data_IF_572497909883
#
_entry.id   IF_572497909883
#
_cell.length_a   1.000
_cell.length_b   1.000
_cell.length_c   1.000
_cell.angle_alpha   90.00
_cell.angle_beta   90.00
_cell.angle_gamma   90.00
#
_symmetry.space_group_name_H-M   'P 1'
#
loop_
_entity.id
_entity.type
_entity.pdbx_description
1 polymer ?
#
# COMPACT_ATOMS: atom_id res chain seq x y z
N UNK A 1 3.28 -3.91 4.78
CA UNK A 1 4.26 -4.70 4.21
C UNK A 1 4.73 -3.92 2.90
N UNK A 2 5.74 -3.85 2.39
CA UNK A 2 6.77 -3.45 1.34
C UNK A 2 7.28 -4.38 1.21
N UNK A 3 7.01 -5.32 0.33
CA UNK A 3 8.10 -6.78 0.10
C UNK A 3 8.92 -6.26 -1.22
N UNK A 4 8.31 -5.88 -2.28
CA UNK A 4 9.63 -5.20 -3.49
C UNK A 4 10.07 -3.36 -3.45
N UNK A 5 10.53 -3.20 -3.67
CA UNK A 5 11.30 -1.82 -4.10
C UNK A 5 12.22 -2.16 -5.25
N UNK A 6 12.12 -1.16 -6.23
CA UNK A 6 13.05 -1.59 -7.29
C UNK A 6 12.89 -0.13 -7.96
N UNK A 7 14.34 0.26 -8.05
CA UNK A 7 14.56 1.95 -8.95
C UNK A 7 15.93 1.39 -9.47
N UNK A 8 15.97 2.31 -10.10
CA UNK A 8 17.64 1.81 -11.29
C UNK A 8 17.86 0.82 -11.48
N UNK A 9 18.57 0.77 -12.47
CA UNK A 9 19.34 -0.41 -13.40
C UNK A 9 21.07 -0.49 -13.04
N UNK A 10 21.68 0.71 -12.81
CA UNK A 10 23.27 0.58 -12.67
C UNK A 10 23.46 1.71 -11.37
N UNK A 11 24.93 1.78 -10.92
CA UNK A 11 24.94 2.36 -9.71
C UNK A 11 25.43 3.74 -9.78
N UNK A 12 25.87 4.01 -11.38
CA UNK A 12 26.12 6.07 -11.43
C UNK A 12 25.18 6.23 -12.66
N UNK A 13 23.89 5.88 -12.02
CA UNK A 13 22.75 6.61 -13.00
C UNK A 13 21.62 7.39 -12.17
N UNK A 14 21.22 8.22 -12.29
CA UNK A 14 20.08 8.44 -11.38
C UNK A 14 18.96 7.55 -11.94
N UNK A 15 18.21 7.05 -11.21
CA UNK A 15 16.70 6.40 -11.82
C UNK A 15 15.62 7.46 -11.76
N UNK A 16 15.05 7.23 -13.16
CA UNK A 16 14.13 7.76 -13.71
C UNK A 16 12.39 7.39 -12.98
N UNK A 17 12.70 6.53 -12.21
CA UNK A 17 11.42 6.08 -12.06
C UNK A 17 11.85 4.86 -10.40
N UNK A 18 10.75 4.42 -9.68
CA UNK A 18 10.98 3.46 -8.75
C UNK A 18 9.60 3.46 -8.36
N UNK A 19 9.76 1.60 -8.20
CA UNK A 19 8.43 0.67 -8.09
C UNK A 19 8.81 0.02 -7.41
N UNK A 20 7.37 0.28 -6.00
CA UNK A 20 7.29 -0.61 -4.99
C UNK A 20 5.80 -1.31 -4.69
N UNK A 21 6.09 -2.26 -4.03
CA UNK A 21 4.87 -3.50 -3.90
C UNK A 21 4.70 -3.51 -2.78
N UNK A 22 3.74 -3.92 -2.59
CA UNK A 22 3.22 -4.60 -1.27
C UNK A 22 2.29 -4.94 -1.08
N UNK A 23 1.72 -5.72 0.44
CA UNK A 23 0.50 -5.84 0.91
C UNK A 23 0.12 -5.32 2.29
N UNK A 24 -0.85 -5.14 2.39
CA UNK A 24 -1.77 -4.64 3.66
C UNK A 24 -2.73 -5.83 3.91
N UNK A 25 -2.87 -5.39 5.28
CA UNK A 25 -3.61 -6.68 5.97
C UNK A 25 -4.37 -6.21 7.30
N UNK A 26 -5.80 -6.34 7.32
CA UNK A 26 -6.47 -5.88 8.30
C UNK A 26 -7.25 -6.93 9.08
N UNK A 27 -8.05 -6.15 10.52
CA UNK A 27 -8.88 -7.14 10.60
C UNK A 27 -10.39 -6.68 10.34
N UNK A 28 -10.17 -4.95 10.77
CA UNK A 28 -11.75 -4.62 9.90
C UNK A 28 -11.74 -3.62 8.54
N UNK A 29 -13.07 -3.90 8.29
CA UNK A 29 -13.11 -3.39 6.48
C UNK A 29 -12.58 -1.85 6.73
N UNK A 30 -13.13 -0.91 7.75
CA UNK A 30 -13.17 0.56 7.25
C UNK A 30 -11.89 0.95 7.81
N UNK A 31 -10.95 0.12 8.29
CA UNK A 31 -9.19 0.40 8.51
C UNK A 31 -8.26 -0.32 7.11
N UNK A 32 -9.15 -0.86 6.52
CA UNK A 32 -8.73 -1.55 5.21
C UNK A 32 -8.62 -0.18 4.28
N UNK A 33 -9.98 0.67 4.30
CA UNK A 33 -10.31 1.40 3.01
C UNK A 33 -9.81 2.78 3.59
N UNK A 34 -9.84 3.22 4.90
CA UNK A 34 -8.90 4.34 5.42
C UNK A 34 -7.19 4.38 5.07
N UNK A 35 -6.69 2.81 5.15
CA UNK A 35 -5.38 2.37 4.88
C UNK A 35 -4.85 2.67 3.19
N UNK A 36 -6.03 2.49 2.72
CA UNK A 36 -5.70 3.47 0.98
C UNK A 36 -5.33 4.27 0.90
N UNK A 37 -6.41 5.09 1.43
CA UNK A 37 -6.48 6.80 1.20
C UNK A 37 -5.40 7.39 1.41
N UNK A 38 -5.02 6.88 2.95
CA UNK A 38 -4.15 7.40 3.64
C UNK A 38 -2.17 7.13 2.50
N UNK A 39 -2.63 5.96 2.02
CA UNK A 39 -1.55 5.43 1.42
C UNK A 39 -1.26 6.18 -0.03
N UNK A 40 -2.81 6.29 -0.53
CA UNK A 40 -2.42 7.37 -1.58
C UNK A 40 -2.21 9.17 -1.33
N UNK A 41 -2.56 9.23 -0.80
CA UNK A 41 -2.08 11.16 0.24
C UNK A 41 -0.70 11.13 0.60
N UNK A 42 -0.10 10.36 1.06
CA UNK A 42 1.04 10.03 0.86
C UNK A 42 2.49 10.42 0.16
N UNK A 43 1.52 9.49 -1.10
CA UNK A 43 2.22 9.70 -2.49
C UNK A 43 2.43 10.55 -3.09
N UNK A 44 0.79 10.79 -3.14
CA UNK A 44 0.38 12.34 -3.68
C UNK A 44 1.32 13.39 -3.44
N UNK A 45 1.54 13.58 -1.90
CA UNK A 45 1.98 14.43 -1.29
C UNK A 45 3.77 14.72 -1.33
N UNK A 46 4.01 13.48 -1.35
CA UNK A 46 5.58 13.50 -1.75
C UNK A 46 6.25 13.30 -3.08
N UNK A 47 5.26 13.09 -4.32
CA UNK A 47 5.55 13.50 -5.06
C UNK A 47 5.26 14.53 -5.79
N UNK A 48 4.07 15.41 -4.88
CA UNK A 48 4.30 17.12 -5.66
C UNK A 48 5.11 17.68 -5.08
N UNK A 49 5.48 17.58 -3.42
CA UNK A 49 7.23 18.20 -3.28
C UNK A 49 8.62 18.02 -4.09
N UNK A 50 8.36 16.88 -4.59
CA UNK A 50 9.43 16.90 -5.43
C UNK A 50 9.58 16.94 -6.53
N UNK A 51 7.82 17.57 -7.50
CA UNK A 51 7.91 17.73 -8.64
C UNK A 51 7.75 16.47 -9.84
N UNK A 52 7.46 14.77 -8.75
CA UNK A 52 7.45 13.84 -9.87
C UNK A 52 5.82 13.65 -9.42
N UNK A 53 5.48 12.91 -10.54
CA UNK A 53 4.46 12.05 -10.92
C UNK A 53 4.61 10.71 -10.14
N UNK A 54 2.92 9.94 -9.77
CA UNK A 54 3.07 9.04 -9.22
C UNK A 54 2.03 8.42 -10.36
N UNK A 55 1.89 6.60 -10.82
CA UNK A 55 0.85 6.04 -10.40
C UNK A 55 0.65 5.31 -9.57
N UNK A 56 -0.79 4.98 -8.90
CA UNK A 56 -1.12 3.72 -7.84
C UNK A 56 -2.12 2.96 -7.92
N UNK A 57 -2.05 2.08 -7.79
CA UNK A 57 -2.85 0.63 -7.97
C UNK A 57 -2.69 -0.19 -6.17
N UNK A 58 -4.36 -0.15 -6.37
CA UNK A 58 -4.39 -0.91 -4.73
C UNK A 58 -5.40 -2.31 -5.04
N UNK A 59 -5.15 -2.90 -4.79
CA UNK A 59 -6.50 -4.32 -5.36
C UNK A 59 -6.63 -5.11 -3.67
N UNK A 60 -8.23 -4.88 -3.92
CA UNK A 60 -8.54 -5.01 -2.76
C UNK A 60 -8.96 -7.23 -3.13
N UNK A 61 -8.00 -7.47 -2.40
CA UNK A 61 -7.85 -9.19 -2.19
C UNK A 61 -9.05 -9.73 -0.71
N UNK A 62 -9.04 -10.86 -0.24
CA UNK A 62 -9.82 -11.34 0.42
C UNK A 62 -10.21 -10.40 1.36
N UNK A 63 -11.58 -10.42 2.37
CA UNK A 63 -12.00 -9.82 3.19
C UNK A 63 -11.99 -10.74 4.09
N UNK A 64 -11.57 -10.33 5.55
CA UNK A 64 -11.07 -10.43 6.98
C UNK A 64 -12.34 -12.20 7.26
N UNK A 65 -11.57 -13.18 7.79
CA UNK A 65 -13.00 -14.17 8.24
C UNK A 65 -13.18 -13.57 9.49
N UNK A 66 -14.34 -13.27 9.88
CA UNK A 66 -15.43 -12.79 10.55
C UNK A 66 -16.11 -14.15 11.31
N UNK A 67 -15.28 -14.65 13.07
CA UNK A 67 -15.97 -15.77 13.52
C UNK A 67 -17.40 -15.37 14.32
N UNK A 68 -18.33 -16.17 14.13
CA UNK A 68 -19.63 -15.70 14.62
C UNK A 68 -18.66 -16.17 16.43
N UNK A 69 -19.64 -15.02 17.64
CA UNK A 69 -19.05 -14.92 18.59
C UNK A 69 -19.59 -15.66 19.62
N UNK A 70 -20.86 -16.21 19.17
CA UNK A 70 -21.74 -17.30 19.84
C UNK A 70 -20.88 -18.20 20.06
N UNK A 71 -20.37 -18.91 19.02
CA UNK A 71 -20.21 -19.95 19.01
C UNK A 71 -18.15 -19.77 19.00
N UNK A 72 -17.48 -18.96 19.67
CA UNK A 72 -16.29 -18.55 20.00
C UNK A 72 -16.11 -18.51 21.53
N UNK A 73 -17.11 -17.95 22.08
CA UNK A 73 -17.07 -17.99 23.48
C UNK A 73 -16.72 -19.08 24.20
N UNK A 74 -16.05 -19.03 25.58
CA UNK A 74 -15.90 -20.55 26.27
C UNK A 74 -16.75 -20.32 26.99
#
# INVERSE_FOLDING_TARGET
>A
SVTQFHAGTTHNVIPEQAEIEGTVRSLRHELREETEKRIESIVKHVTESYGAKYTFSYEYGYRPVVNNYEVTEL
#
